data_IF_635694620769
#
_entry.id   IF_635694620769
#
_cell.length_a   1.000
_cell.length_b   1.000
_cell.length_c   1.000
_cell.angle_alpha   90.00
_cell.angle_beta   90.00
_cell.angle_gamma   90.00
#
_symmetry.space_group_name_H-M   'P 1'
#
loop_
_entity.id
_entity.type
_entity.pdbx_description
1 polymer ?
2 non-polymer ?
3 water ?
#
# COMPACT_ATOMS: atom_id res chain seq x y z
N UNK A 2 -4.51 10.34 6.78
CA UNK A 2 -5.55 9.55 6.14
C UNK A 2 -5.07 9.30 4.71
N UNK A 3 -4.45 8.14 4.51
CA UNK A 3 -3.93 7.80 3.19
C UNK A 3 -4.90 6.84 2.52
N UNK A 4 -5.42 7.24 1.37
CA UNK A 4 -6.36 6.39 0.64
C UNK A 4 -5.67 5.71 -0.54
N UNK A 5 -5.79 4.39 -0.62
CA UNK A 5 -5.23 3.63 -1.74
C UNK A 5 -6.44 3.23 -2.56
N UNK A 6 -6.39 3.48 -3.87
CA UNK A 6 -7.48 3.19 -4.79
C UNK A 6 -7.04 2.11 -5.76
N UNK A 7 -7.83 1.05 -5.87
CA UNK A 7 -7.46 -0.04 -6.76
C UNK A 7 -8.56 -0.30 -7.76
N UNK A 8 -8.19 -0.43 -9.04
CA UNK A 8 -9.18 -0.71 -10.08
C UNK A 8 -8.55 -1.32 -11.30
N UNK A 9 -8.98 -2.52 -11.68
CA UNK A 9 -8.48 -3.20 -12.87
C UNK A 9 -6.94 -3.22 -12.87
N UNK A 10 -6.38 -3.57 -11.72
CA UNK A 10 -4.93 -3.66 -11.52
C UNK A 10 -4.19 -2.32 -11.57
N UNK A 11 -4.95 -1.22 -11.64
CA UNK A 11 -4.36 0.11 -11.60
C UNK A 11 -4.37 0.46 -10.11
N UNK A 12 -3.36 1.19 -9.65
CA UNK A 12 -3.30 1.57 -8.23
C UNK A 12 -3.01 3.06 -8.14
N UNK A 13 -3.75 3.75 -7.28
CA UNK A 13 -3.60 5.19 -7.11
C UNK A 13 -3.60 5.52 -5.63
N UNK A 15 -4.08 8.89 -2.60
CA UNK A 15 -4.38 10.26 -2.21
C UNK A 15 -4.14 10.41 -0.72
N UNK A 16 -3.50 11.50 -0.31
CA UNK A 16 -3.36 11.78 1.11
C UNK A 16 -4.52 12.73 1.37
N UNK A 17 -5.58 12.24 2.00
CA UNK A 17 -6.76 13.08 2.25
C UNK A 17 -6.48 14.11 3.34
N UNK A 18 -6.73 15.37 3.03
CA UNK A 18 -6.49 16.43 3.98
C UNK A 18 -7.78 17.10 4.47
N UNK A 19 -7.80 17.37 5.77
CA UNK A 19 -8.93 17.98 6.45
C UNK A 19 -9.54 19.14 5.67
N UNK A 20 -10.85 19.06 5.44
CA UNK A 20 -11.55 20.12 4.75
C UNK A 20 -11.50 20.17 3.23
N UNK A 21 -10.78 19.24 2.61
CA UNK A 21 -10.68 19.24 1.16
C UNK A 21 -11.62 18.23 0.49
N UNK A 22 -11.86 18.40 -0.79
CA UNK A 22 -12.71 17.47 -1.52
C UNK A 22 -11.92 17.00 -2.74
N UNK A 23 -12.22 15.78 -3.17
CA UNK A 23 -11.51 15.17 -4.29
C UNK A 23 -12.45 14.41 -5.20
N UNK A 24 -11.99 14.17 -6.42
CA UNK A 24 -12.80 13.41 -7.36
C UNK A 24 -11.98 12.30 -8.01
N UNK A 25 -12.60 11.14 -8.13
CA UNK A 25 -11.99 9.99 -8.82
C UNK A 25 -12.91 9.80 -10.01
N UNK A 26 -12.38 9.87 -11.22
CA UNK A 26 -13.21 9.69 -12.41
C UNK A 26 -12.34 9.43 -13.64
N UNK A 27 -12.96 9.41 -14.81
CA UNK A 27 -12.24 9.19 -16.06
C UNK A 27 -11.64 10.50 -16.57
N UNK A 28 -12.03 11.62 -15.96
CA UNK A 28 -11.53 12.93 -16.37
C UNK A 28 -10.04 13.11 -16.06
N UNK A 29 -9.28 13.60 -17.03
CA UNK A 29 -7.85 13.80 -16.83
C UNK A 29 -7.56 14.88 -15.80
N UNK A 30 -8.56 15.72 -15.52
CA UNK A 30 -8.39 16.79 -14.56
C UNK A 30 -8.77 16.39 -13.14
N UNK A 31 -9.35 15.21 -12.99
CA UNK A 31 -9.74 14.72 -11.66
C UNK A 31 -8.50 14.54 -10.80
N UNK A 32 -8.69 14.48 -9.49
CA UNK A 32 -7.57 14.26 -8.58
C UNK A 32 -6.95 12.90 -8.87
N UNK A 33 -7.81 11.94 -9.21
CA UNK A 33 -7.36 10.59 -9.54
C UNK A 33 -8.11 10.21 -10.82
N UNK A 34 -7.35 9.87 -11.85
CA UNK A 34 -7.92 9.50 -13.15
C UNK A 34 -7.75 8.02 -13.42
N UNK A 35 -8.87 7.36 -13.71
CA UNK A 35 -8.88 5.95 -14.03
C UNK A 35 -9.67 5.76 -15.32
N UNK A 36 -9.01 5.21 -16.33
CA UNK A 36 -9.65 4.99 -17.61
C UNK A 36 -10.70 3.89 -17.51
N UNK A 37 -11.79 4.06 -18.24
CA UNK A 37 -12.88 3.09 -18.27
C UNK A 37 -13.41 2.73 -16.88
N UNK A 38 -13.50 3.72 -16.00
CA UNK A 38 -14.01 3.49 -14.65
C UNK A 38 -15.53 3.34 -14.70
N UNK A 39 -16.18 4.22 -15.45
CA UNK A 39 -17.64 4.19 -15.59
C UNK A 39 -18.40 4.70 -14.38
N UNK A 40 -17.68 5.36 -13.48
CA UNK A 40 -18.27 5.92 -12.27
C UNK A 40 -17.55 7.21 -11.93
N UNK A 41 -18.17 8.01 -11.08
CA UNK A 41 -17.54 9.23 -10.58
C UNK A 41 -17.64 9.09 -9.08
N UNK A 42 -16.52 9.26 -8.38
CA UNK A 42 -16.55 9.14 -6.94
C UNK A 42 -16.03 10.42 -6.30
N UNK A 43 -16.89 11.05 -5.50
CA UNK A 43 -16.53 12.28 -4.81
C UNK A 43 -16.11 11.91 -3.39
N UNK A 44 -14.96 12.43 -2.98
CA UNK A 44 -14.46 12.17 -1.66
C UNK A 44 -14.57 13.43 -0.81
N UNK A 45 -15.25 13.33 0.31
CA UNK A 45 -15.37 14.47 1.20
C UNK A 45 -15.82 14.01 2.57
N UNK A 46 -15.64 14.86 3.58
CA UNK A 46 -15.99 14.50 4.94
C UNK A 46 -17.41 14.86 5.30
N UNK A 47 -18.03 14.05 6.17
CA UNK A 47 -19.37 14.36 6.63
C UNK A 47 -19.19 15.42 7.72
N UNK A 48 -20.26 15.80 8.40
CA UNK A 48 -20.12 16.85 9.42
C UNK A 48 -19.27 16.54 10.64
N UNK A 49 -18.92 15.28 10.84
CA UNK A 49 -18.07 14.93 11.96
C UNK A 49 -16.65 14.66 11.51
N UNK A 50 -16.36 15.00 10.25
CA UNK A 50 -15.02 14.82 9.70
C UNK A 50 -14.66 13.45 9.16
N UNK A 51 -15.64 12.56 9.08
CA UNK A 51 -15.39 11.21 8.57
C UNK A 51 -15.35 11.19 7.05
N UNK A 52 -14.30 10.60 6.48
CA UNK A 52 -14.19 10.54 5.03
C UNK A 52 -15.20 9.62 4.38
N UNK A 53 -15.86 10.13 3.35
CA UNK A 53 -16.87 9.36 2.64
C UNK A 53 -16.66 9.40 1.14
N UNK A 54 -17.14 8.35 0.47
CA UNK A 54 -17.07 8.24 -0.96
C UNK A 54 -18.55 8.25 -1.37
N UNK A 55 -18.94 9.28 -2.10
CA UNK A 55 -20.34 9.44 -2.52
C UNK A 55 -21.28 9.24 -1.33
N UNK A 56 -20.96 9.92 -0.25
CA UNK A 56 -21.74 9.94 0.99
C UNK A 56 -21.79 8.65 1.80
N UNK A 57 -20.88 7.72 1.52
CA UNK A 57 -20.81 6.48 2.28
C UNK A 57 -19.48 6.49 3.00
N UNK A 58 -19.51 6.36 4.33
CA UNK A 58 -18.26 6.34 5.09
C UNK A 58 -17.37 5.18 4.64
N UNK A 59 -16.10 5.50 4.39
CA UNK A 59 -15.16 4.50 3.94
C UNK A 59 -14.70 3.56 5.03
N UNK A 60 -14.40 4.13 6.20
CA UNK A 60 -13.90 3.32 7.30
C UNK A 60 -12.63 2.61 6.83
N UNK A 61 -12.56 1.29 6.94
CA UNK A 61 -11.35 0.60 6.51
C UNK A 61 -11.28 0.35 5.01
N UNK A 62 -12.33 -0.23 4.46
CA UNK A 62 -12.37 -0.53 3.04
C UNK A 62 -13.78 -0.37 2.52
N UNK A 63 -13.89 0.17 1.31
CA UNK A 63 -15.19 0.35 0.66
C UNK A 63 -15.03 -0.13 -0.77
N UNK A 64 -16.02 -0.88 -1.27
CA UNK A 64 -15.97 -1.38 -2.63
C UNK A 64 -17.20 -0.98 -3.46
N UNK A 65 -16.97 -0.50 -4.69
CA UNK A 65 -18.07 -0.13 -5.57
C UNK A 65 -17.78 -0.71 -6.93
N UNK A 66 -18.75 -1.42 -7.51
CA UNK A 66 -18.53 -2.01 -8.82
C UNK A 66 -18.35 -0.97 -9.93
N UNK A 67 -17.37 -1.21 -10.80
CA UNK A 67 -17.10 -0.31 -11.91
C UNK A 67 -17.30 -1.06 -13.21
N UNK A 68 -16.95 -0.45 -14.34
CA UNK A 68 -17.11 -1.09 -15.64
C UNK A 68 -16.35 -2.40 -15.85
N UNK A 69 -15.09 -2.41 -15.46
CA UNK A 69 -14.22 -3.57 -15.70
C UNK A 69 -13.78 -4.36 -14.49
N UNK A 70 -14.13 -3.89 -13.30
CA UNK A 70 -13.69 -4.54 -12.07
C UNK A 70 -14.34 -3.78 -10.93
N UNK A 71 -14.12 -4.27 -9.71
CA UNK A 71 -14.60 -3.59 -8.52
C UNK A 71 -13.61 -2.45 -8.32
N UNK A 72 -14.04 -1.37 -7.69
CA UNK A 72 -13.17 -0.24 -7.38
C UNK A 72 -13.03 -0.38 -5.87
N UNK A 73 -11.81 -0.57 -5.38
CA UNK A 73 -11.59 -0.75 -3.96
C UNK A 73 -10.87 0.45 -3.36
N UNK A 74 -11.44 1.00 -2.28
CA UNK A 74 -10.86 2.13 -1.58
C UNK A 74 -10.44 1.62 -0.21
N UNK A 75 -9.15 1.74 0.11
CA UNK A 75 -8.65 1.28 1.40
C UNK A 75 -8.05 2.51 2.10
N UNK A 76 -8.57 2.82 3.29
CA UNK A 76 -8.13 4.01 4.02
C UNK A 76 -7.29 3.67 5.25
N UNK A 77 -6.06 4.19 5.27
CA UNK A 77 -5.15 3.94 6.38
C UNK A 77 -4.97 5.18 7.24
N UNK A 78 -4.78 5.00 8.54
CA UNK A 78 -4.54 6.13 9.44
C UNK A 78 -3.30 5.78 10.26
N UNK A 79 -2.86 6.72 11.11
CA UNK A 79 -1.68 6.48 11.93
C UNK A 79 -1.84 5.25 12.81
N UNK A 80 -3.08 4.83 13.05
CA UNK A 80 -3.32 3.64 13.85
C UNK A 80 -2.78 2.38 13.16
N UNK A 81 -2.63 2.46 11.84
CA UNK A 81 -2.15 1.33 11.06
C UNK A 81 -0.65 1.37 10.80
N UNK A 82 0.02 2.39 11.32
CA UNK A 82 1.45 2.61 11.08
C UNK A 82 2.41 1.95 12.06
N UNK A 83 3.49 1.39 11.52
CA UNK A 83 4.52 0.76 12.34
C UNK A 83 5.85 0.83 11.59
N UNK A 84 6.95 0.77 12.34
CA UNK A 84 8.28 0.82 11.73
C UNK A 84 9.09 -0.34 12.28
N UNK A 85 9.80 -1.04 11.39
CA UNK A 85 10.60 -2.20 11.79
C UNK A 85 12.04 -2.10 11.28
N UNK A 86 12.99 -2.41 12.16
CA UNK A 86 14.39 -2.36 11.76
C UNK A 86 14.78 -3.62 10.97
N UNK A 87 15.63 -3.44 9.97
CA UNK A 87 16.11 -4.57 9.19
C UNK A 87 16.87 -5.52 10.14
N UNK A 88 16.87 -6.82 9.83
CA UNK A 88 17.56 -7.81 10.65
C UNK A 88 19.02 -7.35 10.76
N UNK A 89 19.63 -7.57 11.93
CA UNK A 89 20.99 -7.15 12.17
C UNK A 89 22.04 -7.88 11.33
N UNK A 90 21.89 -9.18 11.14
CA UNK A 90 22.87 -9.92 10.36
C UNK A 90 22.39 -10.74 9.16
N UNK A 91 21.16 -11.26 9.17
CA UNK A 91 20.70 -12.01 8.01
C UNK A 91 20.49 -11.01 6.87
N UNK A 92 20.64 -11.44 5.61
CA UNK A 92 20.45 -10.51 4.51
C UNK A 92 19.12 -10.68 3.79
N UNK A 93 18.18 -11.38 4.41
CA UNK A 93 16.84 -11.53 3.83
C UNK A 93 15.84 -11.31 4.95
N UNK A 95 11.35 -11.67 5.44
CA UNK A 95 10.11 -11.99 4.75
C UNK A 95 8.90 -11.41 5.46
N UNK A 96 7.86 -11.13 4.67
CA UNK A 96 6.60 -10.61 5.17
C UNK A 96 5.55 -11.54 4.59
N UNK A 97 4.77 -12.17 5.45
CA UNK A 97 3.78 -13.11 4.95
C UNK A 97 2.89 -13.65 6.05
N UNK A 98 2.03 -14.62 5.73
CA UNK A 98 1.11 -15.19 6.71
C UNK A 98 1.64 -16.37 7.51
N UNK A 99 2.87 -16.79 7.21
CA UNK A 99 3.45 -17.96 7.89
C UNK A 99 4.09 -17.66 9.23
N UNK A 100 4.01 -18.64 10.14
CA UNK A 100 4.56 -18.46 11.48
C UNK A 100 6.07 -18.19 11.44
N UNK A 101 6.71 -18.61 10.36
CA UNK A 101 8.15 -18.43 10.22
C UNK A 101 8.57 -17.15 9.48
N UNK A 102 7.59 -16.37 9.01
CA UNK A 102 7.94 -15.12 8.34
C UNK A 102 8.44 -14.10 9.37
N UNK A 103 9.35 -13.21 8.97
CA UNK A 103 9.89 -12.24 9.90
C UNK A 103 8.83 -11.27 10.39
N UNK A 105 4.79 -11.21 10.40
CA UNK A 105 3.64 -12.08 10.14
C UNK A 105 2.34 -11.30 10.09
N UNK A 106 1.69 -11.34 8.94
CA UNK A 106 0.41 -10.67 8.74
C UNK A 106 -0.54 -11.74 8.17
N UNK A 107 -1.49 -12.16 8.99
CA UNK A 107 -2.46 -13.20 8.62
C UNK A 107 -3.30 -12.95 7.38
N UNK A 108 -3.55 -11.69 7.03
CA UNK A 108 -4.37 -11.39 5.87
C UNK A 108 -3.68 -11.64 4.53
N UNK A 109 -2.36 -11.82 4.55
CA UNK A 109 -1.61 -12.06 3.32
C UNK A 109 -1.78 -13.47 2.76
N UNK A 111 0.16 -14.71 0.15
CA UNK A 111 1.50 -15.20 -0.12
C UNK A 111 2.53 -14.29 0.54
N UNK A 112 3.71 -14.83 0.81
CA UNK A 112 4.76 -14.03 1.43
C UNK A 112 5.66 -13.43 0.36
N UNK A 113 6.36 -12.36 0.72
CA UNK A 113 7.30 -11.74 -0.19
C UNK A 113 8.63 -11.70 0.57
N UNK A 114 9.71 -11.54 -0.19
CA UNK A 114 11.05 -11.47 0.38
C UNK A 114 11.64 -10.10 0.12
N UNK A 115 12.30 -9.54 1.14
CA UNK A 115 13.00 -8.26 0.98
C UNK A 115 14.44 -8.64 1.23
N UNK A 116 15.34 -8.33 0.31
CA UNK A 116 16.74 -8.68 0.51
C UNK A 116 17.73 -7.62 0.05
N UNK A 117 19.00 -7.88 0.36
CA UNK A 117 20.12 -7.01 0.02
C UNK A 117 20.16 -5.68 0.75
N UNK A 118 19.45 -5.61 1.89
CA UNK A 118 19.44 -4.38 2.68
C UNK A 118 20.74 -4.20 3.47
N UNK A 119 21.53 -5.25 3.60
CA UNK A 119 22.77 -5.13 4.34
C UNK A 119 23.72 -4.14 3.66
N UNK A 120 23.58 -3.97 2.35
CA UNK A 120 24.44 -3.03 1.61
C UNK A 120 23.66 -1.81 1.14
N UNK A 121 22.52 -1.56 1.76
CA UNK A 121 21.66 -0.44 1.38
C UNK A 121 22.32 0.94 1.52
N UNK A 122 23.18 1.11 2.53
CA UNK A 122 23.83 2.39 2.71
C UNK A 122 24.60 2.79 1.45
N UNK A 123 25.12 1.79 0.76
CA UNK A 123 25.90 2.04 -0.45
C UNK A 123 25.08 2.03 -1.74
N UNK A 124 24.19 1.05 -1.88
CA UNK A 124 23.36 0.90 -3.08
C UNK A 124 22.13 1.80 -3.12
N UNK A 125 21.59 2.11 -1.95
CA UNK A 125 20.40 2.95 -1.81
C UNK A 125 19.12 2.19 -2.18
N UNK A 126 19.21 0.87 -2.33
CA UNK A 126 18.01 0.09 -2.65
C UNK A 126 18.01 -1.31 -2.05
N UNK A 127 16.84 -1.93 -2.07
CA UNK A 127 16.67 -3.30 -1.63
C UNK A 127 15.99 -3.98 -2.80
N UNK A 128 15.92 -5.31 -2.76
CA UNK A 128 15.22 -6.03 -3.83
C UNK A 128 14.05 -6.73 -3.17
N UNK A 129 12.91 -6.74 -3.85
CA UNK A 129 11.74 -7.43 -3.35
C UNK A 129 11.48 -8.58 -4.30
N UNK A 130 11.26 -9.77 -3.75
CA UNK A 130 11.00 -10.95 -4.56
C UNK A 130 9.60 -11.46 -4.25
N UNK A 131 8.82 -11.75 -5.30
CA UNK A 131 7.47 -12.26 -5.14
C UNK A 131 7.21 -13.34 -6.17
N UNK A 132 6.16 -14.14 -5.97
CA UNK A 132 5.84 -15.18 -6.95
C UNK A 132 4.96 -14.61 -8.05
N UNK A 133 4.73 -15.40 -9.09
CA UNK A 133 3.93 -14.97 -10.23
C UNK A 133 2.46 -14.74 -9.92
N UNK A 134 2.01 -15.19 -8.75
CA UNK A 134 0.61 -15.03 -8.36
C UNK A 134 0.41 -13.86 -7.41
N UNK A 135 1.47 -13.09 -7.19
CA UNK A 135 1.40 -11.97 -6.28
C UNK A 135 1.66 -10.65 -7.00
N UNK A 136 0.70 -9.73 -6.94
CA UNK A 136 0.87 -8.43 -7.58
C UNK A 136 1.62 -7.50 -6.65
N UNK A 137 2.71 -6.93 -7.14
CA UNK A 137 3.50 -6.00 -6.33
C UNK A 137 3.57 -4.69 -7.08
N UNK A 138 3.32 -3.59 -6.38
CA UNK A 138 3.40 -2.27 -7.00
C UNK A 138 4.51 -1.49 -6.32
N UNK A 139 5.30 -0.76 -7.10
CA UNK A 139 6.36 0.08 -6.57
C UNK A 139 6.03 1.46 -7.11
N UNK A 140 5.80 2.39 -6.18
CA UNK A 140 5.39 3.74 -6.53
C UNK A 140 4.17 3.70 -7.43
N UNK A 141 3.26 2.82 -7.06
CA UNK A 141 1.97 2.63 -7.71
C UNK A 141 1.98 2.15 -9.15
N UNK A 142 3.07 1.47 -9.52
CA UNK A 142 3.17 0.88 -10.85
C UNK A 142 3.32 -0.62 -10.66
N UNK A 143 2.46 -1.39 -11.32
CA UNK A 143 2.52 -2.85 -11.23
C UNK A 143 3.84 -3.35 -11.78
N UNK A 144 4.52 -4.21 -11.04
CA UNK A 144 5.80 -4.74 -11.49
C UNK A 144 5.62 -6.00 -12.35
N UNK A 145 6.41 -6.12 -13.40
CA UNK A 145 6.31 -7.29 -14.28
C UNK A 145 7.22 -8.42 -13.76
N UNK A 146 8.48 -8.09 -13.53
CA UNK A 146 9.45 -9.08 -13.08
C UNK A 146 9.22 -9.56 -11.65
N UNK A 147 9.70 -10.78 -11.35
CA UNK A 147 9.53 -11.36 -10.03
C UNK A 147 10.43 -10.74 -8.97
N UNK A 148 11.56 -10.18 -9.40
CA UNK A 148 12.47 -9.52 -8.47
C UNK A 148 12.59 -8.08 -8.92
N UNK A 149 12.28 -7.14 -8.02
CA UNK A 149 12.32 -5.72 -8.35
C UNK A 149 13.10 -4.89 -7.36
N UNK A 150 13.77 -3.86 -7.87
CA UNK A 150 14.52 -2.96 -7.00
C UNK A 150 13.58 -1.92 -6.41
N UNK A 151 13.76 -1.63 -5.12
CA UNK A 151 12.98 -0.62 -4.42
C UNK A 151 13.99 0.27 -3.71
N UNK A 152 14.11 1.52 -4.18
CA UNK A 152 15.07 2.44 -3.57
C UNK A 152 14.56 3.09 -2.29
N UNK A 153 15.47 3.66 -1.52
CA UNK A 153 15.10 4.33 -0.29
C UNK A 153 14.09 5.41 -0.66
N UNK A 154 12.98 5.46 0.07
CA UNK A 154 11.96 6.45 -0.21
C UNK A 154 10.82 5.91 -1.06
N UNK A 155 11.05 4.80 -1.74
CA UNK A 155 10.03 4.19 -2.59
C UNK A 155 8.93 3.56 -1.76
N UNK A 156 7.74 3.50 -2.34
CA UNK A 156 6.60 2.92 -1.67
C UNK A 156 6.19 1.64 -2.37
N UNK A 157 5.98 0.61 -1.57
CA UNK A 157 5.59 -0.69 -2.11
C UNK A 157 4.17 -0.97 -1.66
N UNK A 158 3.40 -1.65 -2.51
CA UNK A 158 2.06 -2.02 -2.13
C UNK A 158 1.89 -3.47 -2.55
N UNK A 159 1.42 -4.30 -1.62
CA UNK A 159 1.21 -5.69 -1.92
C UNK A 159 0.17 -6.28 -0.99
N UNK A 160 -0.83 -6.94 -1.57
CA UNK A 160 -1.86 -7.61 -0.78
C UNK A 160 -2.40 -6.81 0.39
N UNK A 161 -2.76 -5.56 0.14
CA UNK A 161 -3.33 -4.74 1.19
C UNK A 161 -2.40 -4.01 2.14
N UNK A 162 -1.10 -4.20 2.01
CA UNK A 162 -0.19 -3.51 2.89
C UNK A 162 0.73 -2.57 2.11
N UNK A 163 1.06 -1.46 2.75
CA UNK A 163 1.92 -0.41 2.20
C UNK A 163 3.25 -0.49 2.93
N UNK A 164 4.34 -0.35 2.19
CA UNK A 164 5.67 -0.36 2.77
C UNK A 164 6.45 0.83 2.23
N UNK A 165 7.36 1.35 3.05
CA UNK A 165 8.21 2.45 2.64
C UNK A 165 9.63 2.04 3.00
N UNK A 166 10.50 1.99 2.00
CA UNK A 166 11.90 1.60 2.20
C UNK A 166 12.72 2.73 2.79
N UNK A 167 13.45 2.45 3.86
CA UNK A 167 14.31 3.44 4.48
C UNK A 167 15.69 2.81 4.71
N UNK A 168 16.65 3.64 5.10
CA UNK A 168 18.01 3.15 5.33
C UNK A 168 18.11 2.17 6.48
N UNK A 169 17.29 2.36 7.52
CA UNK A 169 17.36 1.51 8.70
C UNK A 169 16.29 0.43 8.84
N UNK A 170 15.33 0.42 7.92
CA UNK A 170 14.29 -0.58 8.00
C UNK A 170 13.10 -0.19 7.14
N UNK A 171 11.94 -0.72 7.48
CA UNK A 171 10.74 -0.40 6.71
C UNK A 171 9.65 0.23 7.54
N UNK A 172 8.92 1.16 6.93
CA UNK A 172 7.75 1.72 7.58
C UNK A 172 6.62 0.94 6.94
N UNK A 173 5.58 0.67 7.73
CA UNK A 173 4.47 -0.14 7.23
C UNK A 173 3.10 0.41 7.59
N UNK A 174 2.13 0.22 6.70
CA UNK A 174 0.74 0.57 6.99
C UNK A 174 -0.02 -0.72 6.76
N UNK A 175 -0.65 -1.23 7.81
CA UNK A 175 -1.40 -2.48 7.75
C UNK A 175 -2.62 -2.35 8.66
N UNK A 176 -3.79 -2.63 8.11
CA UNK A 176 -5.01 -2.55 8.91
C UNK A 176 -5.17 -3.78 9.80
N UNK A 177 -4.34 -4.78 9.58
CA UNK A 177 -4.38 -5.99 10.40
C UNK A 177 -3.12 -6.05 11.25
N UNK A 178 -3.24 -6.69 12.41
CA UNK A 178 -2.12 -6.77 13.32
C UNK A 178 -0.88 -7.39 12.68
N UNK A 179 0.28 -6.86 13.05
CA UNK A 179 1.54 -7.36 12.54
C UNK A 179 2.30 -7.97 13.72
N UNK A 180 2.71 -9.23 13.58
CA UNK A 180 3.47 -9.91 14.63
C UNK A 180 4.88 -10.01 14.06
N UNK A 181 5.89 -9.64 14.84
CA UNK A 181 7.25 -9.70 14.32
C UNK A 181 8.31 -9.91 15.38
N UNK A 182 9.38 -10.57 14.97
CA UNK A 182 10.52 -10.84 15.82
C UNK A 182 11.53 -9.70 15.61
N UNK A 183 11.23 -8.80 14.67
CA UNK A 183 12.08 -7.66 14.39
C UNK A 183 11.85 -6.54 15.40
N UNK A 184 12.84 -5.66 15.55
CA UNK A 184 12.75 -4.53 16.47
C UNK A 184 11.80 -3.49 15.90
N UNK A 185 10.88 -3.01 16.72
CA UNK A 185 9.94 -1.98 16.30
C UNK A 185 10.57 -0.61 16.54
N UNK A 186 10.80 0.13 15.46
CA UNK A 186 11.39 1.46 15.58
C UNK A 186 10.29 2.49 15.85
#
# INVERSE_FOLDING_TARGET
>A
XHKLIIKYNKQLKXLNLRDGKTYTISEDERADITLKSLGEVIHLEQNNQGTWQANHTSINKVLVRKGDLDDITLQLYTEADYASFAYPSIQDTXTIGPNAYDDXVIQSLXNAIIIKDFQSIQESQYVRIVHDKNTDVYINYELQEQLTNKAYIGDHIYVEGIWLEVQADGLNVLSQNTVASSLIRLTQEXPHAQADDYNTYHRSPRIIHREPTDDIKIERPPQPIQKNNTLEHHHHHH
#
